data_IF_450716179188
#
_entry.id   IF_450716179188
#
_cell.length_a   1.000
_cell.length_b   1.000
_cell.length_c   1.000
_cell.angle_alpha   90.00
_cell.angle_beta   90.00
_cell.angle_gamma   90.00
#
_symmetry.space_group_name_H-M   'P 1'
#
loop_
_entity.id
_entity.type
_entity.pdbx_description
1 polymer ?
#
# COMPACT_ATOMS: atom_id res chain seq x y z
N UNK A 1 13.17 -6.08 -28.56
CA UNK A 1 12.40 -5.67 -27.61
C UNK A 1 14.04 -6.13 -26.77
N UNK A 2 14.16 -5.23 -26.08
CA UNK A 2 15.37 -4.97 -24.57
C UNK A 2 14.10 -5.26 -23.49
N UNK A 3 14.26 -6.12 -22.14
CA UNK A 3 13.18 -6.10 -21.45
C UNK A 3 14.60 -5.75 -20.02
N UNK A 4 14.36 -5.46 -19.18
CA UNK A 4 14.88 -5.09 -17.41
C UNK A 4 14.25 -5.60 -16.34
N UNK A 5 15.45 -6.22 -15.69
CA UNK A 5 14.57 -6.84 -14.56
C UNK A 5 14.40 -5.99 -13.72
N UNK A 6 13.52 -6.11 -13.01
CA UNK A 6 12.81 -5.33 -11.83
C UNK A 6 13.00 -5.79 -10.49
N UNK A 7 13.57 -5.85 -9.63
CA UNK A 7 13.74 -6.11 -8.65
C UNK A 7 12.80 -5.21 -7.11
N UNK A 8 11.56 -6.34 -6.41
CA UNK A 8 10.69 -6.04 -5.54
C UNK A 8 11.26 -6.68 -4.50
N UNK A 9 11.01 -6.34 -3.01
CA UNK A 9 11.15 -7.16 -1.77
C UNK A 9 9.99 -7.49 -1.50
N UNK A 10 9.19 -8.74 -1.35
CA UNK A 10 7.91 -8.99 -1.14
C UNK A 10 7.93 -10.08 0.11
N UNK A 11 6.88 -10.00 0.52
CA UNK A 11 6.68 -11.22 1.96
C UNK A 11 6.46 -12.32 1.02
N UNK A 12 7.63 -13.58 2.12
CA UNK A 12 7.56 -14.60 1.71
C UNK A 12 6.37 -15.71 2.46
N UNK A 13 6.17 -16.79 1.71
CA UNK A 13 4.70 -17.96 2.14
C UNK A 13 4.93 -17.75 4.00
N UNK A 14 7.27 -18.23 4.48
CA UNK A 14 7.35 -18.12 6.03
C UNK A 14 7.00 -16.84 6.50
N UNK A 15 6.82 -15.75 5.90
CA UNK A 15 6.15 -14.10 6.61
C UNK A 15 4.96 -14.68 6.47
N UNK A 16 4.10 -14.90 5.66
CA UNK A 16 2.76 -15.15 5.91
C UNK A 16 2.26 -15.99 6.81
N UNK A 17 2.99 -17.10 7.47
CA UNK A 17 2.71 -17.93 8.22
C UNK A 17 2.80 -16.99 9.91
N UNK A 18 3.52 -15.90 9.83
CA UNK A 18 3.73 -15.17 11.31
C UNK A 18 2.14 -14.23 11.19
N UNK A 19 1.44 -14.05 9.96
CA UNK A 19 0.66 -13.06 10.50
C UNK A 19 -0.69 -13.46 11.26
N UNK A 20 -1.21 -13.03 12.58
CA UNK A 20 -2.41 -13.52 13.08
C UNK A 20 -3.64 -12.45 12.28
N UNK A 21 -4.38 -13.40 11.60
CA UNK A 21 -5.65 -12.75 10.98
C UNK A 21 -6.58 -12.62 12.45
N UNK A 22 -7.41 -11.93 12.94
CA UNK A 22 -8.84 -12.08 13.42
C UNK A 22 -9.96 -10.75 13.11
N UNK A 23 -10.72 -11.45 13.87
CA UNK A 23 -12.22 -10.46 12.90
C UNK A 23 -12.32 -9.41 14.16
N UNK A 24 -12.26 -8.37 14.14
CA UNK A 24 -12.84 -7.39 15.29
C UNK A 24 -13.96 -7.03 15.50
N UNK A 25 -14.13 -7.02 17.38
CA UNK A 25 -15.51 -7.25 17.67
C UNK A 25 -15.87 -6.03 18.42
N UNK A 26 -14.92 -4.95 18.94
CA UNK A 26 -15.27 -3.73 19.00
C UNK A 26 -14.63 -3.52 20.39
N UNK A 27 -14.18 -4.35 21.00
CA UNK A 27 -13.68 -4.15 22.35
C UNK A 27 -12.27 -4.14 22.04
N UNK A 28 -11.24 -4.22 21.17
CA UNK A 28 -9.65 -4.06 21.26
C UNK A 28 -9.36 -2.40 21.39
N UNK A 29 -8.07 -2.52 21.68
CA UNK A 29 -7.20 -1.26 22.46
C UNK A 29 -6.66 -0.53 20.70
N UNK A 30 -7.83 -1.46 19.79
CA UNK A 30 -6.79 -0.93 18.56
C UNK A 30 -7.59 0.29 17.87
N UNK A 31 -6.84 1.79 17.82
CA UNK A 31 -7.89 2.95 17.23
C UNK A 31 -8.21 2.96 15.74
N UNK A 32 -7.30 2.87 14.97
CA UNK A 32 -7.13 2.83 13.72
C UNK A 32 -6.16 2.15 12.68
N UNK A 33 -6.48 1.58 11.27
CA UNK A 33 -5.46 0.92 10.21
C UNK A 33 -4.23 2.24 9.74
N UNK A 34 -2.80 2.13 10.04
CA UNK A 34 -2.04 3.19 10.00
C UNK A 34 -1.71 3.39 8.44
N UNK A 35 -3.03 2.41 7.41
CA UNK A 35 -2.86 2.92 6.03
C UNK A 35 -3.21 3.28 5.18
N UNK A 36 -5.07 3.06 5.71
CA UNK A 36 -6.54 3.96 5.68
C UNK A 36 -6.72 4.97 6.29
N UNK A 37 -5.71 5.12 7.59
CA UNK A 37 -6.37 6.51 8.16
C UNK A 37 -7.68 6.00 8.84
N UNK A 38 -8.29 5.15 8.80
CA UNK A 38 -9.70 4.70 9.28
C UNK A 38 -9.84 3.91 10.86
N UNK A 39 -10.83 3.94 11.43
CA UNK A 39 -11.33 3.04 12.47
C UNK A 39 -11.60 2.01 11.89
N UNK A 40 -11.12 0.78 13.03
CA UNK A 40 -12.10 -0.61 12.21
C UNK A 40 -13.42 -0.94 12.87
N UNK A 41 -13.93 -1.62 12.44
CA UNK A 41 -15.49 -1.31 12.01
C UNK A 41 -15.42 -3.57 12.60
N UNK A 42 -16.64 -3.47 13.77
CA UNK A 42 -17.18 -4.53 13.99
C UNK A 42 -17.22 -5.71 13.08
N UNK A 43 -16.94 -7.40 12.97
CA UNK A 43 -16.53 -8.13 11.60
C UNK A 43 -15.74 -7.60 10.93
N UNK A 44 -14.69 -6.54 11.03
CA UNK A 44 -13.56 -6.62 9.68
C UNK A 44 -12.51 -7.14 10.25
N UNK A 45 -12.12 -7.87 9.23
CA UNK A 45 -10.95 -8.77 9.17
C UNK A 45 -9.57 -7.69 9.38
N UNK A 46 -8.74 -8.01 10.61
CA UNK A 46 -7.53 -7.37 10.77
C UNK A 46 -6.35 -8.09 10.99
N UNK A 47 -5.21 -7.88 10.72
CA UNK A 47 -3.64 -8.48 10.50
C UNK A 47 -3.15 -8.08 11.82
N UNK A 48 -2.53 -8.92 12.58
CA UNK A 48 -1.43 -8.41 13.62
C UNK A 48 -0.25 -9.17 13.10
N UNK A 49 0.65 -8.30 13.02
CA UNK A 49 1.94 -8.50 12.58
C UNK A 49 2.62 -8.75 13.93
N UNK A 50 4.31 -9.53 14.01
CA UNK A 50 4.94 -9.80 14.97
C UNK A 50 5.28 -8.79 15.80
N UNK A 51 6.06 -7.69 15.29
CA UNK A 51 5.63 -6.36 16.02
C UNK A 51 4.38 -5.73 17.07
N UNK A 52 3.18 -6.32 16.80
CA UNK A 52 2.07 -5.90 17.36
C UNK A 52 1.20 -4.82 16.79
N UNK A 53 1.55 -4.81 15.10
CA UNK A 53 0.67 -3.32 14.78
C UNK A 53 -0.19 -4.17 14.10
N UNK A 54 -1.33 -3.26 14.18
CA UNK A 54 -2.31 -3.31 13.47
C UNK A 54 -3.06 -3.15 12.18
N UNK A 55 -3.87 -3.89 11.28
CA UNK A 55 -3.94 -3.41 10.08
C UNK A 55 -5.55 -3.66 9.16
N UNK A 56 -6.10 -3.60 8.59
CA UNK A 56 -6.97 -4.23 7.53
C UNK A 56 -6.22 -5.25 6.92
N UNK A 57 -6.99 -6.07 6.75
CA UNK A 57 -6.41 -7.15 5.98
C UNK A 57 -6.10 -7.03 4.69
N UNK A 58 -6.92 -6.59 4.11
CA UNK A 58 -6.42 -6.40 2.58
C UNK A 58 -5.49 -5.38 1.84
N UNK A 59 -5.88 -4.48 2.83
CA UNK A 59 -4.29 -3.15 3.30
C UNK A 59 -3.37 -3.44 3.12
N UNK A 60 -2.70 -4.51 4.53
CA UNK A 60 -1.59 -4.77 5.06
C UNK A 60 -1.29 -6.15 3.85
N UNK A 61 -2.01 -7.32 3.20
CA UNK A 61 -1.56 -7.60 2.57
C UNK A 61 -0.96 -7.51 1.27
N UNK A 62 -1.63 -6.22 0.67
CA UNK A 62 -1.51 -5.20 -0.81
C UNK A 62 0.33 -4.82 -0.43
N UNK A 63 0.39 -4.11 0.78
CA UNK A 63 1.46 -3.56 1.03
C UNK A 63 2.39 -4.32 1.11
N UNK A 64 2.17 -5.95 2.15
CA UNK A 64 3.56 -7.13 2.11
C UNK A 64 3.63 -7.49 0.96
N UNK A 65 2.66 -7.26 -0.04
CA UNK A 65 2.87 -8.39 -1.95
C UNK A 65 3.77 -7.00 -2.55
N UNK A 66 2.73 -6.04 -2.35
CA UNK A 66 3.22 -5.16 -3.64
C UNK A 66 4.55 -4.33 -3.16
N UNK A 67 4.64 -3.84 -2.10
CA UNK A 67 5.34 -2.37 -1.51
C UNK A 67 6.74 -2.71 -1.18
N UNK A 68 6.39 -3.14 0.08
CA UNK A 68 7.46 -4.02 0.75
C UNK A 68 7.29 -4.86 2.13
N UNK A 69 8.24 -5.65 2.55
CA UNK A 69 8.06 -6.73 3.45
C UNK A 69 8.24 -6.27 4.70
N UNK A 70 7.95 -5.67 4.99
CA UNK A 70 8.07 -4.29 6.28
C UNK A 70 6.89 -4.03 6.80
N UNK A 71 7.08 -4.18 8.19
CA UNK A 71 5.86 -2.87 8.79
C UNK A 71 5.65 -1.73 8.22
N UNK A 72 5.01 -0.95 7.79
CA UNK A 72 4.65 0.56 7.53
C UNK A 72 4.91 1.44 8.60
N UNK A 73 5.00 1.10 9.75
CA UNK A 73 5.14 2.00 11.49
C UNK A 73 6.33 1.70 11.68
N UNK A 74 6.57 0.59 12.20
CA UNK A 74 8.11 0.40 12.55
C UNK A 74 9.38 -0.59 11.97
N UNK A 75 8.87 -0.48 10.70
CA UNK A 75 10.12 -0.86 9.66
C UNK A 75 10.80 -2.35 9.85
N UNK A 76 10.15 -2.77 11.21
CA UNK A 76 10.13 -4.55 11.44
C UNK A 76 10.14 -5.53 10.21
N UNK A 77 11.23 -5.56 9.58
CA UNK A 77 10.97 -6.62 8.26
C UNK A 77 10.14 -8.40 8.50
N UNK A 78 9.58 -8.58 8.16
CA UNK A 78 9.60 -9.96 7.91
C UNK A 78 10.35 -10.93 6.69
N UNK A 79 10.04 -11.91 6.98
CA UNK A 79 10.84 -13.17 6.05
C UNK A 79 10.24 -12.80 5.08
N UNK A 80 10.96 -12.67 3.81
CA UNK A 80 11.02 -12.11 2.69
C UNK A 80 11.79 -12.69 1.25
N UNK A 81 11.70 -12.51 0.56
CA UNK A 81 12.28 -12.91 -1.22
C UNK A 81 12.27 -11.83 -2.09
N UNK A 82 13.18 -11.75 -3.12
CA UNK A 82 13.30 -10.98 -3.87
C UNK A 82 12.35 -11.45 -5.39
N UNK A 83 11.15 -10.56 -5.47
CA UNK A 83 10.65 -10.69 -6.72
C UNK A 83 11.00 -10.39 -7.99
N UNK A 84 11.58 -11.12 -8.88
CA UNK A 84 12.38 -10.37 -10.26
C UNK A 84 11.41 -10.28 -11.45
N UNK A 85 10.57 -9.40 -11.98
CA UNK A 85 10.23 -8.87 -13.17
C UNK A 85 10.35 -8.63 -14.31
N UNK A 86 10.46 -9.25 -15.10
CA UNK A 86 10.73 -8.90 -16.71
C UNK A 86 9.52 -7.77 -17.04
N UNK A 87 10.70 -6.57 -17.38
CA UNK A 87 9.36 -5.41 -18.09
C UNK A 87 9.82 -5.03 -18.86
N UNK A 88 9.37 -4.92 -20.24
CA UNK A 88 9.95 -4.66 -21.21
C UNK A 88 10.46 -2.99 -21.30
N UNK A 89 11.81 -2.89 -21.23
CA UNK A 89 12.67 -1.80 -21.16
C UNK A 89 11.99 -0.47 -21.93
N UNK A 90 10.92 -0.80 -22.77
CA UNK A 90 10.61 0.55 -23.68
C UNK A 90 9.95 1.86 -22.97
N UNK A 91 11.16 3.36 -23.33
CA UNK A 91 11.08 4.10 -22.86
C UNK A 91 9.83 5.10 -22.90
N UNK A 92 9.00 4.60 -24.09
CA UNK A 92 7.83 5.20 -24.13
C UNK A 92 6.90 4.79 -23.16
N UNK A 93 6.88 3.61 -22.60
CA UNK A 93 6.12 3.19 -21.75
C UNK A 93 6.22 3.41 -20.70
N UNK A 94 7.56 3.74 -19.83
CA UNK A 94 7.50 4.75 -19.08
C UNK A 94 7.25 6.06 -19.25
N UNK A 95 7.51 7.08 -20.23
CA UNK A 95 7.37 8.39 -20.29
C UNK A 95 5.55 7.97 -20.14
N UNK A 96 4.80 7.38 -20.93
CA UNK A 96 3.51 7.33 -20.77
C UNK A 96 2.63 7.21 -19.39
N UNK A 97 3.58 6.23 -18.72
CA UNK A 97 3.23 5.78 -17.45
C UNK A 97 3.42 7.17 -16.67
N UNK A 98 4.29 7.81 -16.71
CA UNK A 98 5.17 9.21 -15.76
C UNK A 98 4.01 10.04 -15.77
N UNK A 99 3.63 9.95 -17.41
CA UNK A 99 2.41 11.66 -18.26
C UNK A 99 1.08 10.62 -17.48
N UNK A 100 0.70 10.30 -17.37
CA UNK A 100 -0.64 9.13 -16.86
C UNK A 100 -0.91 9.78 -15.58
N UNK A 101 0.60 9.36 -14.67
CA UNK A 101 0.24 10.31 -13.32
C UNK A 101 0.23 11.89 -13.14
N UNK A 102 0.99 12.39 -13.83
CA UNK A 102 0.75 13.76 -13.99
C UNK A 102 -0.45 14.27 -14.29
N UNK A 103 -1.27 14.05 -14.95
CA UNK A 103 -2.06 14.26 -15.55
C UNK A 103 -3.36 13.92 -14.26
N UNK A 104 -3.15 13.27 -13.51
CA UNK A 104 -3.46 12.48 -12.58
C UNK A 104 -3.81 13.80 -11.23
N UNK A 105 -2.60 14.13 -11.48
CA UNK A 105 -1.82 15.05 -10.03
C UNK A 105 -2.90 16.52 -10.83
N UNK A 106 -2.82 16.68 -12.15
CA UNK A 106 -3.33 18.23 -12.97
C UNK A 106 -5.21 18.38 -12.42
N UNK A 107 -5.96 16.83 -12.53
CA UNK A 107 -6.77 16.97 -12.28
C UNK A 107 -7.97 16.97 -10.78
N UNK A 108 -6.36 17.00 -10.22
CA UNK A 108 -7.16 17.18 -8.42
C UNK A 108 -7.01 19.00 -8.50
N UNK A 109 -5.84 20.01 -9.13
CA UNK A 109 -5.26 20.69 -9.18
C UNK A 109 -6.42 21.94 -9.71
N UNK A 110 -7.37 21.36 -10.54
CA UNK A 110 -8.20 21.78 -11.38
C UNK A 110 -9.52 22.23 -10.72
N UNK A 111 -9.85 20.70 -10.03
CA UNK A 111 -10.80 21.15 -8.61
C UNK A 111 -10.60 22.13 -7.93
N UNK A 112 -9.36 22.47 -7.74
CA UNK A 112 -8.84 22.96 -6.54
C UNK A 112 -9.00 24.69 -6.95
N UNK A 113 -8.24 25.03 -7.70
CA UNK A 113 -8.60 26.16 -8.93
C UNK A 113 -9.90 26.55 -9.08
N UNK A 114 -10.91 25.71 -9.49
CA UNK A 114 -12.39 26.42 -9.59
C UNK A 114 -12.92 26.34 -8.40
N UNK A 115 -12.53 25.64 -7.11
CA UNK A 115 -13.23 25.78 -5.77
C UNK A 115 -12.52 27.49 -4.99
N UNK A 116 -11.31 27.77 -5.55
CA UNK A 116 -10.54 29.37 -5.30
C UNK A 116 -11.27 29.95 -5.85
N UNK A 117 -11.79 30.18 -7.28
CA UNK A 117 -12.44 30.85 -8.04
C UNK A 117 -14.19 31.37 -7.36
N UNK A 118 -14.82 30.39 -6.59
CA UNK A 118 -15.95 30.50 -6.21
C UNK A 118 -15.92 31.26 -4.84
N UNK A 119 -14.70 30.86 -4.30
CA UNK A 119 -14.47 31.51 -2.44
C UNK A 119 -14.24 32.94 -2.36
N UNK A 120 -13.13 33.25 -3.45
CA UNK A 120 -12.39 34.52 -3.69
C UNK A 120 -13.51 35.74 -4.80
N UNK A 121 -14.70 35.25 -4.81
CA UNK A 121 -15.41 36.01 -5.86
C UNK A 121 -16.32 36.93 -4.81
#
# INVERSE_FOLDING_TARGET
MSFVDVSSVVISEDGKKLLKEITFEGEEKYEKCAITMESFEKGEKIIILPCEHYFKKEEIMKWLEDHSAACPICRKKLPNYEKIEKVPSNRSILINNLINRIIDMEEENDLQAALYESFNT
#
